data_IF_070796998457
#
_entry.id   IF_070796998457
#
_cell.length_a   1.000
_cell.length_b   1.000
_cell.length_c   1.000
_cell.angle_alpha   90.00
_cell.angle_beta   90.00
_cell.angle_gamma   90.00
#
_symmetry.space_group_name_H-M   'P 1'
#
loop_
_entity.id
_entity.type
_entity.pdbx_description
1 polymer ?
#
# COMPACT_ATOMS: atom_id res chain seq x y z
N UNK A 1 -11.83 13.50 -7.09
CA UNK A 1 -12.20 12.68 -8.54
C UNK A 1 -12.30 11.23 -7.69
N UNK A 2 -13.23 10.37 -8.51
CA UNK A 2 -13.84 9.34 -8.30
C UNK A 2 -13.30 8.10 -9.15
N UNK A 3 -12.70 7.22 -8.52
CA UNK A 3 -12.14 5.74 -9.74
C UNK A 3 -13.15 4.78 -8.98
N UNK A 4 -13.85 4.40 -10.26
CA UNK A 4 -15.26 3.27 -9.95
C UNK A 4 -14.50 1.80 -9.64
N UNK A 5 -15.00 1.08 -9.69
CA UNK A 5 -15.02 -0.55 -9.50
C UNK A 5 -14.96 -0.85 -10.88
N UNK A 6 -13.63 -1.45 -11.01
CA UNK A 6 -13.26 -1.87 -12.64
C UNK A 6 -12.09 -0.80 -12.97
N UNK A 7 -12.03 0.40 -12.41
CA UNK A 7 -11.23 0.83 -13.12
C UNK A 7 -9.79 1.33 -12.29
N UNK A 8 -8.60 1.64 -12.78
CA UNK A 8 -7.37 1.68 -12.50
C UNK A 8 -6.88 3.00 -12.08
N UNK A 9 -6.25 3.68 -11.38
CA UNK A 9 -5.41 4.37 -11.04
C UNK A 9 -3.79 4.61 -10.76
N UNK A 10 -2.96 4.89 -11.69
CA UNK A 10 -1.89 4.34 -11.42
C UNK A 10 -0.97 5.31 -11.95
N UNK A 11 0.62 5.51 -11.84
CA UNK A 11 1.54 6.05 -12.24
C UNK A 11 1.78 7.15 -11.36
N UNK A 12 2.54 8.02 -11.85
CA UNK A 12 3.78 8.87 -11.23
C UNK A 12 2.38 10.63 -10.99
N UNK A 13 2.79 11.43 -10.18
CA UNK A 13 2.87 12.88 -10.41
C UNK A 13 1.43 13.12 -8.98
N UNK A 14 1.17 14.67 -8.96
CA UNK A 14 0.52 15.33 -7.97
C UNK A 14 -1.18 15.06 -8.44
N UNK A 15 -2.23 14.40 -7.79
CA UNK A 15 -3.63 14.89 -7.39
C UNK A 15 -3.98 15.65 -6.96
N UNK A 16 -4.31 16.94 -7.41
CA UNK A 16 -4.86 18.71 -6.56
C UNK A 16 -5.79 18.23 -5.14
N UNK A 17 -6.82 17.47 -5.77
CA UNK A 17 -8.34 17.11 -5.17
C UNK A 17 -8.29 16.34 -4.71
N UNK A 18 -9.87 16.00 -3.81
CA UNK A 18 -9.67 14.57 -2.84
C UNK A 18 -10.10 13.59 -3.90
N UNK A 19 -9.46 12.18 -3.43
CA UNK A 19 -9.67 11.37 -3.99
C UNK A 19 -10.60 9.82 -3.08
N UNK A 20 -11.22 9.60 -4.38
CA UNK A 20 -11.88 8.24 -3.46
C UNK A 20 -12.01 7.00 -4.66
N UNK A 21 -10.98 6.03 -4.27
CA UNK A 21 -10.55 5.05 -4.97
C UNK A 21 -12.09 3.42 -4.54
N UNK A 22 -12.78 3.27 -5.75
CA UNK A 22 -13.32 2.00 -5.49
C UNK A 22 -13.40 1.04 -6.40
N UNK A 23 -12.03 1.45 -7.37
CA UNK A 23 -11.49 0.15 -7.65
C UNK A 23 -10.06 0.00 -7.80
N UNK A 24 -9.27 -0.05 -8.48
CA UNK A 24 -7.60 -0.59 -8.34
C UNK A 24 -6.50 0.95 -8.06
N UNK A 25 -6.14 1.06 -6.59
CA UNK A 25 -4.64 1.73 -6.86
C UNK A 25 -3.50 1.39 -6.92
N UNK A 26 -2.64 1.15 -8.06
CA UNK A 26 -1.29 1.08 -8.45
C UNK A 26 -0.31 1.79 -7.81
N UNK A 27 0.57 1.60 -7.25
CA UNK A 27 2.28 2.09 -7.32
C UNK A 27 3.49 1.30 -6.79
N UNK A 28 4.56 1.58 -7.29
CA UNK A 28 5.60 1.33 -7.29
C UNK A 28 6.32 2.03 -6.11
N UNK A 29 6.60 1.37 -5.15
CA UNK A 29 8.04 2.25 -4.19
C UNK A 29 9.24 3.26 -5.41
N UNK A 30 8.95 4.82 -4.97
CA UNK A 30 9.91 5.68 -5.56
C UNK A 30 9.34 6.28 -7.75
N UNK A 31 8.10 5.60 -7.69
CA UNK A 31 7.13 5.75 -8.76
C UNK A 31 5.61 5.83 -8.16
N UNK A 32 4.86 6.54 -7.33
CA UNK A 32 3.80 6.45 -7.16
C UNK A 32 3.20 8.37 -7.28
N UNK A 33 1.75 8.17 -6.62
CA UNK A 33 0.97 9.53 -6.32
C UNK A 33 1.46 10.20 -5.05
N UNK A 34 1.23 11.46 -5.24
CA UNK A 34 0.78 12.19 -4.51
C UNK A 34 0.07 13.00 -4.09
N UNK A 35 -1.16 12.61 -3.34
CA UNK A 35 -2.76 13.12 -3.20
C UNK A 35 -2.14 14.76 -1.90
N UNK A 36 -2.56 15.62 -2.63
CA UNK A 36 -2.79 17.04 -2.10
C UNK A 36 -4.01 17.13 -1.29
N UNK A 37 -4.96 16.28 -1.22
CA UNK A 37 -6.26 16.02 -0.63
C UNK A 37 -6.42 14.88 0.38
N UNK A 38 -7.46 14.86 0.48
CA UNK A 38 -8.10 13.90 1.41
C UNK A 38 -7.72 12.65 0.41
N UNK A 39 -7.75 11.17 1.00
CA UNK A 39 -7.85 10.09 0.00
C UNK A 39 -8.74 8.96 0.82
N UNK A 40 -9.83 8.27 0.45
CA UNK A 40 -10.61 7.55 0.81
C UNK A 40 -10.15 6.51 0.21
N UNK A 41 -10.13 5.44 0.33
CA UNK A 41 -9.94 3.83 -0.05
C UNK A 41 -11.78 3.17 0.40
N UNK A 42 -12.17 2.68 -0.31
CA UNK A 42 -13.87 2.10 -0.48
C UNK A 42 -13.62 0.76 0.06
N UNK A 43 -14.10 0.14 0.10
CA UNK A 43 -14.30 -1.45 1.12
C UNK A 43 -13.99 -2.50 0.13
N UNK A 44 -14.44 -2.16 -1.22
CA UNK A 44 -13.94 -3.02 -2.95
C UNK A 44 -12.99 -2.41 -3.20
N UNK A 45 -11.68 -1.52 -2.74
CA UNK A 45 -10.93 -1.21 -3.57
C UNK A 45 -9.39 -1.66 -3.10
N UNK A 46 -9.22 -2.25 -4.53
CA UNK A 46 -7.80 -2.75 -4.43
C UNK A 46 -6.28 -2.01 -4.33
N UNK A 47 -5.37 -2.21 -3.19
CA UNK A 47 -4.23 -1.66 -4.00
C UNK A 47 -3.11 -2.69 -4.42
N UNK A 48 -2.47 -2.25 -5.68
CA UNK A 48 -1.65 -3.32 -6.32
C UNK A 48 0.07 -2.48 -6.09
N UNK A 49 0.73 -2.80 -5.37
CA UNK A 49 2.08 -2.40 -3.97
C UNK A 49 3.19 -2.97 -4.77
N UNK A 50 4.38 -2.46 -5.39
CA UNK A 50 5.64 -2.74 -5.83
C UNK A 50 6.51 -2.29 -4.65
N UNK A 51 7.52 -3.21 -3.98
CA UNK A 51 7.80 -2.33 -3.47
C UNK A 51 9.74 -2.55 -3.49
N UNK A 52 10.95 -2.02 -3.38
CA UNK A 52 12.21 -2.13 -4.36
C UNK A 52 12.79 -2.62 -3.15
N UNK A 53 12.60 -2.09 -1.72
CA UNK A 53 13.63 -2.40 -0.06
C UNK A 53 13.03 -2.09 0.69
N UNK A 54 13.43 -2.73 1.70
CA UNK A 54 13.33 -2.49 3.42
C UNK A 54 13.37 -0.78 3.49
N UNK A 55 12.44 -0.05 4.32
CA UNK A 55 12.88 1.09 4.39
C UNK A 55 13.09 2.00 2.95
N UNK A 56 12.99 1.35 2.12
CA UNK A 56 12.62 2.22 0.64
C UNK A 56 11.77 3.49 0.50
N UNK A 57 11.88 4.03 -0.83
CA UNK A 57 10.68 4.85 -0.97
C UNK A 57 9.53 4.76 -0.49
N UNK A 58 8.30 5.26 -0.12
CA UNK A 58 7.01 5.86 0.15
C UNK A 58 6.32 5.01 -1.40
N UNK A 59 5.36 4.52 -1.66
CA UNK A 59 4.56 4.45 -2.42
C UNK A 59 3.56 5.32 -2.72
N UNK A 60 2.94 5.96 -2.04
CA UNK A 60 2.00 6.76 -2.04
C UNK A 60 1.56 7.92 -0.51
N UNK A 61 2.06 9.18 -1.03
CA UNK A 61 1.66 10.35 -0.04
C UNK A 61 0.52 10.56 -0.04
N UNK A 62 -0.03 11.39 0.87
CA UNK A 62 -1.22 12.14 1.07
C UNK A 62 -0.97 13.09 2.08
N UNK A 63 -1.24 14.45 1.90
CA UNK A 63 -1.34 15.26 2.56
C UNK A 63 -2.68 15.88 3.58
N UNK A 64 -3.29 15.08 3.17
CA UNK A 64 -4.63 15.13 3.67
C UNK A 64 -5.04 13.95 5.20
N UNK A 65 -6.49 13.87 5.19
CA UNK A 65 -6.97 12.52 5.61
C UNK A 65 -6.99 11.37 4.64
N UNK A 66 -7.04 10.13 5.81
CA UNK A 66 -7.06 8.65 4.78
C UNK A 66 -7.88 8.08 5.38
N UNK A 67 -8.80 7.33 4.43
CA UNK A 67 -9.59 6.10 4.90
C UNK A 67 -9.60 4.83 4.70
N UNK A 68 -8.87 3.88 5.26
CA UNK A 68 -8.53 2.66 5.15
C UNK A 68 -9.26 1.17 4.99
N UNK A 69 -10.00 1.32 3.89
CA UNK A 69 -11.24 0.00 4.00
C UNK A 69 -10.86 -0.74 2.40
N UNK A 70 -10.24 -1.84 2.69
CA UNK A 70 -10.01 -2.28 1.32
C UNK A 70 -8.81 -3.30 1.13
N UNK A 71 -8.64 -3.77 0.44
CA UNK A 71 -7.66 -5.20 0.14
C UNK A 71 -6.26 -4.47 -0.47
N UNK A 72 -4.97 -4.97 0.04
CA UNK A 72 -3.58 -5.33 -0.80
C UNK A 72 -3.34 -5.92 -1.01
N UNK A 73 -2.82 -6.05 -2.05
CA UNK A 73 -2.15 -6.90 -3.18
C UNK A 73 -0.28 -6.59 -3.32
N UNK A 74 0.15 -7.25 -2.60
CA UNK A 74 2.24 -7.21 -2.85
C UNK A 74 2.91 -8.20 -4.26
N UNK A 75 3.57 -7.05 -5.16
CA UNK A 75 3.43 -8.05 -6.13
C UNK A 75 5.09 -8.36 -6.01
N UNK A 76 5.77 -7.60 -5.47
CA UNK A 76 7.37 -7.51 -5.23
C UNK A 76 7.69 -7.01 -4.20
N UNK A 77 8.74 -6.65 -3.16
CA UNK A 77 9.59 -6.89 -2.32
C UNK A 77 11.14 -6.21 -3.27
N UNK A 78 11.16 -6.27 -4.39
CA UNK A 78 12.26 -6.12 -5.06
C UNK A 78 13.49 -6.88 -4.58
N UNK A 79 14.77 -6.37 -4.30
CA UNK A 79 15.96 -7.17 -3.92
C UNK A 79 15.96 -7.23 -2.26
N UNK A 80 14.41 -6.30 -1.31
CA UNK A 80 14.72 -6.48 -0.41
C UNK A 80 14.43 -8.08 0.15
N UNK A 81 14.87 -7.80 1.50
CA UNK A 81 14.66 -9.21 2.54
C UNK A 81 13.54 -8.62 3.70
N UNK A 82 13.29 -9.36 4.61
CA UNK A 82 12.50 -8.97 5.98
C UNK A 82 12.86 -7.21 6.10
N UNK A 83 12.16 -6.96 6.97
CA UNK A 83 11.61 -5.20 6.92
C UNK A 83 10.85 -4.59 7.10
N UNK A 84 10.45 -3.30 7.38
CA UNK A 84 9.41 -2.48 7.04
C UNK A 84 9.54 -1.77 5.67
N UNK A 85 8.05 -1.56 5.02
CA UNK A 85 7.82 -1.20 3.72
C UNK A 85 6.84 -0.06 3.83
N UNK A 86 6.99 0.67 3.08
CA UNK A 86 6.30 2.16 3.36
C UNK A 86 5.19 2.21 2.41
N UNK A 87 4.49 1.52 2.31
CA UNK A 87 3.06 1.76 1.60
C UNK A 87 1.95 3.06 1.44
N UNK A 88 1.96 3.62 2.40
CA UNK A 88 1.48 5.27 2.74
C UNK A 88 2.06 6.04 2.94
N UNK A 89 2.08 6.86 3.37
CA UNK A 89 2.48 8.50 4.14
C UNK A 89 0.96 8.95 4.34
N UNK A 90 0.68 10.01 5.24
CA UNK A 90 -0.44 10.94 5.19
C UNK A 90 -0.17 11.97 6.32
N UNK A 91 -0.31 12.99 6.54
CA UNK A 91 0.27 14.33 7.42
C UNK A 91 -1.56 14.62 8.73
N UNK A 92 -2.69 14.14 7.86
CA UNK A 92 -3.96 14.11 8.46
C UNK A 92 -4.01 13.01 9.58
N UNK A 93 -5.60 12.73 9.54
CA UNK A 93 -5.85 11.51 10.50
C UNK A 93 -6.24 10.18 9.21
N UNK A 94 -6.22 8.92 10.15
CA UNK A 94 -6.37 7.87 9.65
C UNK A 94 -7.58 6.83 9.96
N UNK A 95 -8.86 6.42 9.30
CA UNK A 95 -9.65 5.88 9.86
C UNK A 95 -10.11 4.92 8.73
N UNK A 96 -11.08 4.12 8.93
CA UNK A 96 -11.81 2.74 8.66
C UNK A 96 -11.40 1.69 9.31
N UNK A 97 -11.51 0.33 8.54
CA UNK A 97 -11.60 -1.01 9.01
C UNK A 97 -10.23 -1.48 9.06
N UNK A 98 -9.13 -0.86 8.40
CA UNK A 98 -7.92 -1.14 7.91
C UNK A 98 -7.55 -2.02 6.71
N UNK A 99 -6.55 -2.16 5.95
CA UNK A 99 -6.71 -2.13 4.96
C UNK A 99 -6.08 -4.45 5.23
N UNK A 100 -6.35 -5.19 4.10
CA UNK A 100 -6.50 -6.27 4.05
C UNK A 100 -5.33 -6.73 3.39
N UNK A 101 -4.71 -7.71 3.42
CA UNK A 101 -3.72 -8.23 2.91
C UNK A 101 -4.12 -9.18 2.22
N UNK A 102 -4.55 -9.17 1.14
CA UNK A 102 -5.17 -10.34 -0.21
C UNK A 102 -3.78 -11.18 -0.25
N UNK A 103 -2.85 -10.64 -1.16
CA UNK A 103 -1.99 -11.40 -2.15
C UNK A 103 -0.65 -11.17 -1.32
N UNK A 104 -0.04 -11.66 -1.08
CA UNK A 104 1.46 -11.13 -1.01
C UNK A 104 2.39 -12.20 -1.99
N UNK A 105 3.01 -11.83 -3.29
CA UNK A 105 4.43 -12.52 -3.54
C UNK A 105 5.60 -11.63 -3.42
N UNK A 106 5.73 -11.94 -1.76
CA UNK A 106 7.24 -12.27 -1.32
C UNK A 106 7.73 -13.47 -2.17
N UNK A 107 9.31 -13.43 -2.46
CA UNK A 107 10.23 -14.17 -2.90
C UNK A 107 10.24 -15.55 -1.96
N UNK A 108 9.90 -16.22 -2.39
CA UNK A 108 9.73 -18.05 -2.08
C UNK A 108 9.64 -18.23 -0.24
N UNK A 109 10.33 -17.90 0.23
CA UNK A 109 10.85 -17.68 1.79
C UNK A 109 10.59 -16.52 2.66
N UNK A 110 9.32 -15.36 2.54
CA UNK A 110 9.13 -14.81 3.40
C UNK A 110 7.33 -14.83 3.23
N UNK A 111 7.15 -14.61 4.59
CA UNK A 111 5.52 -14.51 4.79
C UNK A 111 5.33 -12.67 5.12
N UNK A 112 4.65 -12.41 4.71
CA UNK A 112 3.64 -10.84 4.78
C UNK A 112 2.72 -11.06 6.01
N UNK A 113 3.40 -9.73 7.07
CA UNK A 113 2.37 -9.54 8.19
C UNK A 113 1.94 -8.27 7.87
N UNK A 114 0.87 -7.86 7.71
CA UNK A 114 0.20 -6.38 7.95
C UNK A 114 -0.71 -6.12 9.41
N UNK A 115 0.34 -4.98 9.55
CA UNK A 115 -0.10 -4.69 11.10
C UNK A 115 -0.71 -3.11 10.67
N UNK A 116 -2.07 -3.06 11.31
CA UNK A 116 -2.66 -1.99 11.47
C UNK A 116 -2.59 -0.95 12.41
N UNK A 117 -1.49 -0.62 13.54
CA UNK A 117 -1.63 0.34 13.75
C UNK A 117 -0.11 0.86 13.00
N UNK A 118 -0.52 1.95 13.13
CA UNK A 118 0.48 2.80 12.42
C UNK A 118 1.19 2.89 11.26
N UNK A 119 1.27 2.16 10.20
CA UNK A 119 1.57 1.95 8.70
C UNK A 119 2.77 1.17 8.86
N UNK A 120 2.92 -0.07 9.70
CA UNK A 120 3.66 -1.06 9.55
C UNK A 120 3.72 -2.51 8.78
N UNK A 121 3.78 -2.56 7.64
CA UNK A 121 4.01 -3.66 6.94
C UNK A 121 5.26 -4.60 7.35
N UNK A 122 5.28 -6.05 7.76
CA UNK A 122 6.58 -6.62 8.49
C UNK A 122 6.80 -8.10 7.18
N UNK A 123 7.60 -8.01 6.75
CA UNK A 123 7.85 -8.97 6.36
C UNK A 123 8.28 -9.70 7.32
N UNK A 124 8.17 -11.23 7.84
CA UNK A 124 8.79 -12.14 8.76
C UNK A 124 9.48 -13.51 7.69
N UNK A 125 10.66 -13.58 7.72
CA UNK A 125 11.06 -14.76 7.38
C UNK A 125 10.79 -16.23 8.45
N UNK A 126 10.19 -17.08 7.85
CA UNK A 126 9.96 -18.43 8.91
C UNK A 126 11.32 -18.84 7.85
N UNK A 127 12.20 -18.89 9.08
CA UNK A 127 13.55 -19.87 8.78
C UNK A 127 12.44 -21.68 9.14
N UNK A 128 12.21 -22.06 7.70
CA UNK A 128 12.06 -23.62 8.10
C UNK A 128 13.31 -24.68 8.67
N UNK A 129 13.63 -24.54 9.88
CA UNK A 129 14.88 -25.63 10.22
C UNK A 129 14.61 -26.94 10.02
N UNK A 130 14.97 -27.35 8.46
CA UNK A 130 15.24 -28.64 8.50
C UNK A 130 15.90 -28.99 9.39
N UNK A 131 15.55 -30.15 10.21
CA UNK A 131 16.23 -31.28 10.88
C UNK A 131 16.99 -32.22 10.25
#
# INVERSE_FOLDING_TARGET
MTVNSGAMLGGSGEIVGNTTVNGTLEGTSGSGLTFNGDLMLGSGSIINAAFDRPGGTRIFDVTGNIVLDGTVNVSSFGTGGPGLYHLFHYAGTSSGAGLRLERCRAGERGQCVYQPAGQRSLCRQYQWRHS
#
